data_IF_728699030181
#
_entry.id   IF_728699030181
#
_cell.length_a   1.000
_cell.length_b   1.000
_cell.length_c   1.000
_cell.angle_alpha   90.00
_cell.angle_beta   90.00
_cell.angle_gamma   90.00
#
_symmetry.space_group_name_H-M   'P 1'
#
loop_
_entity.id
_entity.type
_entity.pdbx_description
1 polymer ?
#
# COMPACT_ATOMS: atom_id res chain seq x y z
N UNK A 1 18.87 17.89 17.14
CA UNK A 1 17.76 18.57 17.24
C UNK A 1 17.00 17.74 16.22
N UNK A 2 15.55 17.18 16.55
CA UNK A 2 14.87 16.27 15.46
C UNK A 2 13.83 17.31 14.65
N UNK A 3 14.27 17.11 13.49
CA UNK A 3 13.65 18.59 12.29
C UNK A 3 12.16 17.76 12.70
N UNK A 4 11.33 17.61 13.36
CA UNK A 4 9.56 17.53 13.19
C UNK A 4 8.97 18.36 13.06
N UNK A 5 9.50 19.41 12.96
CA UNK A 5 8.85 20.76 12.64
C UNK A 5 8.61 21.02 11.07
N UNK A 6 9.59 20.27 10.07
CA UNK A 6 9.97 20.89 8.74
C UNK A 6 9.04 19.55 7.70
N UNK A 7 8.58 19.93 6.38
CA UNK A 7 8.18 18.90 5.57
C UNK A 7 8.85 17.57 5.87
N UNK A 8 10.17 17.72 5.98
CA UNK A 8 10.83 16.50 6.08
C UNK A 8 10.65 15.06 6.69
N UNK A 9 9.49 15.77 8.30
CA UNK A 9 8.97 15.24 8.69
C UNK A 9 7.66 13.74 7.96
N UNK A 10 7.14 14.42 6.95
CA UNK A 10 5.86 13.95 6.13
C UNK A 10 7.07 13.14 5.09
N UNK A 11 8.00 13.44 4.45
CA UNK A 11 8.62 12.97 3.92
C UNK A 11 9.05 11.53 4.47
N UNK A 12 9.42 11.55 5.33
CA UNK A 12 10.09 10.19 6.54
C UNK A 12 9.01 9.52 6.86
N UNK A 13 7.99 9.68 7.21
CA UNK A 13 6.76 9.17 7.19
C UNK A 13 6.09 8.31 6.41
N UNK A 14 6.08 8.94 5.19
CA UNK A 14 5.57 8.28 4.12
C UNK A 14 6.62 7.07 3.65
N UNK A 15 8.01 7.50 3.49
CA UNK A 15 8.94 6.63 3.13
C UNK A 15 9.31 5.14 3.59
N UNK A 16 8.84 5.41 5.11
CA UNK A 16 8.93 4.31 6.12
C UNK A 16 7.62 3.68 6.01
N UNK A 17 6.40 4.17 5.54
CA UNK A 17 5.54 3.49 5.31
C UNK A 17 5.45 2.59 3.83
N UNK A 18 5.70 3.40 3.11
CA UNK A 18 6.16 2.27 1.64
C UNK A 18 7.02 1.60 1.76
N UNK A 19 8.10 1.90 2.43
CA UNK A 19 9.50 0.56 2.80
C UNK A 19 8.84 -0.14 3.33
N UNK A 20 8.30 -0.45 4.80
CA UNK A 20 7.90 -1.43 5.65
C UNK A 20 6.28 -1.75 4.91
N UNK A 21 5.91 -1.33 4.08
CA UNK A 21 4.90 -1.89 3.44
C UNK A 21 5.13 -2.76 1.98
N UNK A 22 6.23 -2.54 1.71
CA UNK A 22 6.99 -3.19 0.62
C UNK A 22 7.76 -4.39 0.57
N UNK A 23 7.92 -4.83 2.24
CA UNK A 23 8.73 -5.95 2.62
C UNK A 23 7.51 -6.86 3.07
N UNK A 24 6.47 -6.11 3.74
CA UNK A 24 5.44 -6.96 4.15
C UNK A 24 4.50 -7.40 2.97
N UNK A 25 4.54 -6.71 1.88
CA UNK A 25 3.21 -6.93 0.97
C UNK A 25 3.50 -6.50 -0.27
N UNK A 26 4.78 -6.61 -0.30
CA UNK A 26 5.57 -6.27 -1.92
C UNK A 26 5.09 -7.65 -3.00
N UNK A 27 4.52 -9.05 -2.18
CA UNK A 27 4.09 -10.11 -3.14
C UNK A 27 2.45 -9.98 -3.68
N UNK A 28 1.93 -8.82 -2.99
CA UNK A 28 0.64 -8.70 -3.78
C UNK A 28 1.04 -7.59 -4.64
N UNK A 29 1.73 -7.01 -4.91
CA UNK A 29 2.33 -6.51 -6.44
C UNK A 29 3.27 -7.21 -7.54
N UNK A 30 3.55 -8.21 -7.03
CA UNK A 30 4.29 -8.87 -8.09
C UNK A 30 4.37 -8.58 -9.68
N UNK A 31 3.04 -8.82 -10.11
CA UNK A 31 3.03 -8.32 -11.56
C UNK A 31 2.63 -7.34 -11.96
N UNK A 32 2.67 -6.00 -10.93
CA UNK A 32 2.91 -4.91 -10.76
C UNK A 32 4.10 -3.73 -11.91
N UNK A 33 3.62 -3.09 -12.42
CA UNK A 33 5.44 -2.43 -13.39
C UNK A 33 5.54 -1.55 -12.30
N UNK A 34 6.81 -1.77 -12.37
CA UNK A 34 7.36 -1.14 -11.00
C UNK A 34 7.47 0.76 -11.11
N UNK A 35 7.26 0.70 -12.28
CA UNK A 35 6.65 2.54 -12.43
C UNK A 35 5.69 2.65 -11.91
N UNK A 36 4.38 2.07 -11.93
CA UNK A 36 3.21 2.57 -11.16
C UNK A 36 3.24 2.58 -9.81
N UNK A 37 4.10 1.51 -9.18
CA UNK A 37 4.54 1.08 -8.14
C UNK A 37 5.57 2.23 -7.10
N UNK A 38 6.28 3.00 -7.55
CA UNK A 38 6.80 4.13 -7.63
C UNK A 38 6.17 5.23 -7.71
N UNK A 39 5.16 5.23 -8.44
CA UNK A 39 4.13 6.34 -9.24
C UNK A 39 3.08 6.55 -7.96
N UNK A 40 2.59 5.30 -7.35
CA UNK A 40 1.71 5.43 -6.25
C UNK A 40 2.61 6.37 -4.76
N UNK A 41 4.00 5.75 -4.61
CA UNK A 41 4.42 6.09 -3.57
C UNK A 41 4.76 7.74 -3.82
N UNK A 42 5.13 8.65 -5.35
CA UNK A 42 5.53 10.04 -5.37
C UNK A 42 4.06 10.51 -5.59
N UNK A 43 3.09 9.94 -5.44
CA UNK A 43 1.63 10.55 -5.57
C UNK A 43 1.13 10.44 -4.83
N UNK A 44 1.35 9.61 -3.60
CA UNK A 44 1.34 10.20 -1.80
C UNK A 44 1.67 10.88 -1.34
N UNK A 45 3.26 11.27 -1.49
CA UNK A 45 4.07 11.55 -1.51
C UNK A 45 3.55 13.44 -1.66
N UNK A 46 3.35 13.46 -2.84
CA UNK A 46 2.72 15.06 -3.10
C UNK A 46 1.38 15.21 -2.13
N UNK A 47 0.24 14.59 -2.52
CA UNK A 47 -0.72 14.66 -1.76
C UNK A 47 -0.54 14.95 -0.35
N UNK A 48 0.12 13.90 0.45
CA UNK A 48 0.74 14.24 1.85
C UNK A 48 0.84 16.11 2.09
N UNK A 49 2.31 16.07 0.82
CA UNK A 49 2.67 17.23 1.24
C UNK A 49 1.88 18.57 0.65
N UNK A 50 1.41 18.25 -0.24
CA UNK A 50 0.04 19.63 -0.46
C UNK A 50 -0.27 19.60 0.55
N UNK A 51 -1.42 18.65 1.11
CA UNK A 51 -2.50 18.43 2.29
C UNK A 51 -1.23 19.64 3.96
N UNK A 52 -0.33 19.10 3.72
CA UNK A 52 0.52 19.47 4.90
C UNK A 52 0.79 21.40 5.09
N UNK A 53 1.18 21.59 3.57
CA UNK A 53 1.32 23.17 2.85
C UNK A 53 0.31 23.78 3.34
N UNK A 54 -1.63 23.10 2.62
CA UNK A 54 -1.91 24.01 2.33
C UNK A 54 -3.45 24.22 3.65
N UNK A 55 -3.46 23.03 4.31
CA UNK A 55 -4.49 22.69 5.04
C UNK A 55 -3.88 22.67 6.54
N UNK A 56 -2.27 21.97 6.84
CA UNK A 56 -1.53 22.01 8.06
C UNK A 56 -1.56 20.17 8.34
N UNK A 57 -0.41 19.65 8.82
CA UNK A 57 0.01 18.91 9.24
C UNK A 57 -0.78 17.62 9.79
N UNK A 58 -1.84 18.21 11.08
CA UNK A 58 -3.29 17.60 11.51
C UNK A 58 -3.83 16.59 10.61
N UNK A 59 -4.43 17.42 8.87
CA UNK A 59 -5.24 16.80 8.05
C UNK A 59 -4.22 15.93 7.45
N UNK A 60 -2.83 16.45 7.00
CA UNK A 60 -2.15 15.30 6.04
C UNK A 60 -2.27 14.03 7.00
N UNK A 61 -1.58 13.94 8.14
CA UNK A 61 -1.65 12.91 8.80
C UNK A 61 -2.90 11.88 9.12
N UNK A 62 -4.29 12.60 9.72
CA UNK A 62 -5.28 12.01 9.57
C UNK A 62 -5.67 11.59 8.46
N UNK A 63 -5.54 12.17 7.18
CA UNK A 63 -5.63 11.69 6.15
C UNK A 63 -4.71 10.07 5.40
N UNK A 64 -3.22 10.43 6.14
CA UNK A 64 -2.53 8.87 5.83
C UNK A 64 -3.00 8.11 6.99
N UNK A 65 -3.26 7.98 8.08
CA UNK A 65 -3.90 7.76 9.33
C UNK A 65 -5.50 6.83 8.64
N UNK A 66 -6.01 7.59 8.12
CA UNK A 66 -7.51 6.77 7.65
C UNK A 66 -6.94 5.70 6.85
N UNK A 67 -6.08 5.30 5.90
CA UNK A 67 -5.69 4.44 5.12
C UNK A 67 -5.43 3.13 5.81
N UNK A 68 -5.06 2.98 7.03
CA UNK A 68 -5.34 2.43 7.54
C UNK A 68 -6.36 1.39 7.37
N UNK A 69 -7.67 2.09 6.94
CA UNK A 69 -8.90 1.43 7.45
C UNK A 69 -9.27 0.83 6.10
N UNK A 70 -8.97 0.92 4.59
CA UNK A 70 -8.92 -0.01 3.27
C UNK A 70 -8.00 -1.33 3.94
N UNK A 71 -6.86 -0.40 4.15
CA UNK A 71 -5.62 -1.48 4.35
C UNK A 71 -6.02 -3.00 5.66
N UNK A 72 -6.63 -2.66 6.43
CA UNK A 72 -7.51 -3.49 7.48
C UNK A 72 -8.53 -4.45 7.22
N UNK A 73 -9.40 -3.55 5.86
CA UNK A 73 -10.55 -4.00 5.71
C UNK A 73 -9.94 -5.22 4.59
N UNK A 74 -9.23 -4.70 3.60
CA UNK A 74 -8.92 -5.67 2.46
C UNK A 74 -8.09 -7.25 2.86
N UNK A 75 -7.01 -6.78 3.99
CA UNK A 75 -6.19 -7.82 4.42
C UNK A 75 -6.81 -8.64 5.40
N UNK A 76 -7.64 -8.07 6.66
CA UNK A 76 -8.65 -8.85 7.53
C UNK A 76 -9.66 -9.26 7.26
N UNK A 77 -10.75 -8.98 6.26
CA UNK A 77 -12.00 -9.25 5.71
C UNK A 77 -12.09 -9.57 4.29
N UNK A 78 -11.81 -8.80 3.57
CA UNK A 78 -12.73 -8.98 2.19
C UNK A 78 -11.51 -10.09 1.56
N UNK A 79 -10.13 -9.94 1.23
CA UNK A 79 -9.62 -11.40 1.06
C UNK A 79 -9.88 -12.46 1.50
N UNK A 80 -9.68 -12.81 3.09
CA UNK A 80 -9.81 -14.05 3.58
C UNK A 80 -11.52 -14.70 2.90
N UNK A 81 -12.36 -13.79 3.81
CA UNK A 81 -13.78 -13.78 4.01
C UNK A 81 -14.39 -13.83 2.25
N UNK A 82 -14.18 -12.87 1.40
CA UNK A 82 -15.11 -12.99 0.79
C UNK A 82 -14.51 -13.50 -0.77
N UNK A 83 -13.13 -13.58 -0.66
CA UNK A 83 -12.14 -14.36 -2.03
C UNK A 83 -11.73 -15.73 -1.25
N UNK A 84 -11.67 -16.21 -0.38
CA UNK A 84 -11.11 -17.10 0.07
C UNK A 84 -9.03 -17.41 -0.24
N UNK A 85 -8.81 -16.05 0.05
CA UNK A 85 -7.64 -15.75 -0.25
C UNK A 85 -6.80 -15.48 0.82
N UNK A 86 -5.81 -15.58 1.60
CA UNK A 86 -5.25 -15.23 2.60
C UNK A 86 -4.56 -13.57 2.66
N UNK A 87 -4.94 -12.79 3.49
CA UNK A 87 -4.85 -11.56 3.73
C UNK A 87 -2.99 -11.37 3.87
N UNK A 88 -2.77 -12.31 4.57
CA UNK A 88 -1.45 -11.85 5.12
C UNK A 88 -0.45 -12.56 3.69
N UNK A 89 -0.71 -13.41 3.24
CA UNK A 89 0.51 -13.80 1.59
C UNK A 89 -0.37 -14.26 0.41
N UNK A 90 -1.33 -13.88 0.46
CA UNK A 90 -1.63 -13.83 -1.19
C UNK A 90 -2.33 -15.53 -1.37
N UNK A 91 -2.32 -16.28 -0.78
CA UNK A 91 -2.61 -17.84 -0.68
C UNK A 91 -4.06 -18.13 -0.95
N UNK A 92 -4.56 -18.84 -1.81
CA UNK A 92 -4.26 -19.65 -3.00
C UNK A 92 -3.42 -18.85 -4.08
N UNK A 93 -2.36 -18.94 -4.78
CA UNK A 93 -1.67 -17.70 -5.70
C UNK A 93 -2.75 -17.66 -6.85
N UNK A 94 -3.00 -19.00 -7.36
CA UNK A 94 -3.85 -18.68 -8.46
C UNK A 94 -5.25 -17.88 -8.18
N UNK A 95 -5.81 -17.93 -7.48
CA UNK A 95 -6.93 -17.21 -7.16
C UNK A 95 -6.26 -15.52 -6.88
N UNK A 96 -5.72 -15.41 -6.27
CA UNK A 96 -4.97 -14.35 -5.87
C UNK A 96 -4.81 -13.79 -7.60
N UNK A 97 -3.79 -14.58 -8.33
CA UNK A 97 -3.53 -13.99 -9.78
C UNK A 97 -4.79 -13.67 -10.11
N UNK A 98 -5.95 -14.49 -10.16
CA UNK A 98 -7.29 -14.02 -11.22
C UNK A 98 -7.99 -13.43 -10.70
N UNK A 99 -7.95 -12.51 -9.34
CA UNK A 99 -8.29 -11.60 -8.43
C UNK A 99 -8.02 -10.08 -8.78
N UNK A 100 -6.64 -10.81 -9.58
CA UNK A 100 -5.91 -9.15 -10.20
C UNK A 100 -5.82 -8.89 -11.48
N UNK A 101 -6.44 -9.90 -12.43
CA UNK A 101 -6.67 -9.43 -13.10
C UNK A 101 -4.96 -10.21 -14.17
N UNK A 102 -4.11 -11.25 -13.53
CA UNK A 102 -2.53 -11.50 -13.85
C UNK A 102 -2.97 -13.15 -15.04
N UNK A 103 -1.58 -13.37 -15.71
CA UNK A 103 -1.62 -14.84 -15.97
C UNK A 103 -1.66 -15.80 -14.88
N UNK A 104 -3.34 -16.51 -15.00
CA UNK A 104 -3.04 -17.75 -14.04
C UNK A 104 -2.58 -19.45 -14.52
N UNK A 105 -2.03 -19.35 -16.01
CA UNK A 105 -1.45 -20.19 -16.48
C UNK A 105 -0.21 -20.59 -15.89
N UNK A 106 0.85 -19.96 -15.43
CA UNK A 106 1.58 -20.21 -14.68
C UNK A 106 1.58 -21.81 -13.41
N UNK A 107 0.36 -21.40 -13.16
CA UNK A 107 -0.48 -22.61 -12.09
C UNK A 107 -0.57 -23.79 -12.57
N UNK A 108 -0.80 -23.82 -13.99
CA UNK A 108 -1.63 -25.09 -14.66
C UNK A 108 -0.74 -25.89 -14.37
N UNK A 109 0.67 -26.40 -14.69
CA UNK A 109 1.62 -27.59 -14.22
C UNK A 109 1.85 -27.70 -13.01
N UNK A 110 1.51 -27.12 -11.87
CA UNK A 110 1.36 -27.43 -10.51
C UNK A 110 -0.34 -28.31 -9.58
#
# INVERSE_FOLDING_TARGET
MWATDTLWFEVAIVSIIYAVGNIFFGHFEEQTPKWRRFGKYLLTLLIVLGLSVYVGRWASMSLLGLMIVPLLYIHGYYLPKKKGINGWTGEPKRKYYAFRGWDTEIFRKE
#
